data_IF_110618697666
#
_entry.id   IF_110618697666
#
_cell.length_a   1.000
_cell.length_b   1.000
_cell.length_c   1.000
_cell.angle_alpha   90.00
_cell.angle_beta   90.00
_cell.angle_gamma   90.00
#
_symmetry.space_group_name_H-M   'P 1'
#
loop_
_entity.id
_entity.type
_entity.pdbx_description
1 polymer ?
2 water ?
#
# COMPACT_ATOMS: atom_id res chain seq x y z
N UNK A 2 -6.24 -17.74 1.24
CA UNK A 2 -5.26 -18.00 2.33
C UNK A 2 -4.57 -16.73 2.91
N UNK A 3 -3.58 -16.14 2.22
CA UNK A 3 -2.87 -14.93 2.76
C UNK A 3 -3.59 -14.00 3.75
N UNK A 4 -4.90 -13.82 3.60
CA UNK A 4 -5.67 -13.01 4.57
C UNK A 4 -6.39 -13.96 5.53
N UNK A 5 -5.86 -14.10 6.75
CA UNK A 5 -6.43 -14.99 7.74
C UNK A 5 -7.84 -14.58 8.26
N UNK A 6 -8.54 -15.57 8.84
CA UNK A 6 -9.87 -15.40 9.43
C UNK A 6 -9.58 -15.14 10.91
N UNK A 7 -10.17 -14.13 11.50
CA UNK A 7 -9.95 -13.91 12.92
C UNK A 7 -10.76 -14.88 13.74
N UNK A 8 -10.26 -15.25 14.92
CA UNK A 8 -11.08 -16.01 15.88
C UNK A 8 -12.06 -15.06 16.58
N UNK A 9 -13.02 -15.65 17.30
CA UNK A 9 -14.04 -14.89 18.00
C UNK A 9 -13.55 -13.77 18.92
N UNK A 10 -12.64 -14.06 19.85
CA UNK A 10 -12.00 -13.06 20.73
C UNK A 10 -11.39 -11.87 19.94
N UNK A 11 -10.61 -12.20 18.92
CA UNK A 11 -9.89 -11.21 18.10
C UNK A 11 -10.86 -10.32 17.34
N UNK A 12 -11.87 -10.92 16.72
CA UNK A 12 -12.89 -10.13 16.06
C UNK A 12 -13.71 -9.27 17.02
N UNK A 13 -14.15 -9.84 18.15
CA UNK A 13 -14.82 -9.04 19.20
C UNK A 13 -14.00 -7.88 19.69
N UNK A 14 -12.69 -8.03 19.78
CA UNK A 14 -11.82 -6.92 20.06
C UNK A 14 -11.93 -5.77 19.04
N UNK A 15 -12.01 -6.12 17.75
CA UNK A 15 -12.25 -5.17 16.62
C UNK A 15 -13.64 -4.47 16.72
N UNK A 16 -14.66 -5.27 16.98
CA UNK A 16 -16.00 -4.79 17.21
C UNK A 16 -16.08 -3.75 18.31
N UNK A 17 -15.56 -4.11 19.48
CA UNK A 17 -15.54 -3.21 20.61
C UNK A 17 -14.77 -1.93 20.31
N UNK A 18 -13.63 -2.03 19.62
CA UNK A 18 -12.89 -0.83 19.33
C UNK A 18 -13.61 0.06 18.26
N UNK A 19 -14.36 -0.54 17.34
CA UNK A 19 -15.13 0.20 16.36
C UNK A 19 -16.33 0.98 16.97
N UNK A 20 -17.07 0.31 17.85
CA UNK A 20 -18.15 0.92 18.65
C UNK A 20 -17.61 1.99 19.63
N UNK A 21 -16.37 1.82 20.03
CA UNK A 21 -15.69 2.76 20.90
C UNK A 21 -16.10 4.21 20.66
N UNK A 22 -16.68 4.79 21.70
CA UNK A 22 -16.77 6.22 21.90
C UNK A 22 -15.30 6.50 22.19
N UNK A 23 -14.70 7.36 21.40
CA UNK A 23 -13.27 7.21 21.12
C UNK A 23 -12.29 8.23 21.75
N UNK A 24 -11.00 7.84 21.70
CA UNK A 24 -9.95 8.59 22.38
C UNK A 24 -8.98 9.24 21.40
N UNK A 25 -7.73 9.32 21.85
CA UNK A 25 -6.59 9.51 21.00
C UNK A 25 -6.13 8.12 20.49
N UNK A 26 -5.09 7.57 21.11
CA UNK A 26 -4.28 6.51 20.53
C UNK A 26 -4.98 5.17 20.51
N UNK A 27 -4.79 4.45 19.40
CA UNK A 27 -4.83 2.99 19.37
C UNK A 27 -3.41 2.47 19.11
N UNK A 28 -2.54 3.33 18.61
CA UNK A 28 -1.19 2.95 18.28
C UNK A 28 -0.36 4.22 18.09
N UNK A 29 0.95 4.04 18.16
CA UNK A 29 1.83 5.16 17.94
C UNK A 29 3.24 4.84 17.42
N UNK A 30 3.46 3.65 16.86
CA UNK A 30 4.80 3.16 16.56
C UNK A 30 5.42 3.63 15.24
N UNK A 33 4.01 6.85 12.96
CA UNK A 33 2.56 6.70 12.67
C UNK A 33 1.67 6.63 13.93
N UNK A 34 0.86 7.68 14.09
CA UNK A 34 -0.06 7.79 15.20
C UNK A 34 -1.43 7.42 14.63
N UNK A 35 -2.08 6.42 15.21
CA UNK A 35 -3.45 6.06 14.82
C UNK A 35 -4.46 6.38 15.95
N UNK A 36 -5.42 7.23 15.59
CA UNK A 36 -6.63 7.56 16.40
C UNK A 36 -7.78 6.54 16.10
N UNK A 37 -8.83 6.58 16.93
CA UNK A 37 -9.98 5.63 16.72
C UNK A 37 -10.77 6.14 15.60
N UNK A 38 -10.66 7.45 15.40
CA UNK A 38 -11.20 8.10 14.24
C UNK A 38 -10.59 7.57 12.94
N UNK A 39 -9.28 7.38 12.91
CA UNK A 39 -8.64 6.79 11.70
C UNK A 39 -8.99 5.33 11.59
N UNK A 40 -9.05 4.68 12.74
CA UNK A 40 -9.36 3.30 12.87
C UNK A 40 -10.74 3.00 12.33
N UNK A 41 -11.67 3.92 12.60
CA UNK A 41 -13.06 3.76 12.14
C UNK A 41 -13.23 3.69 10.65
N UNK A 42 -12.21 4.12 9.93
CA UNK A 42 -12.20 4.03 8.46
C UNK A 42 -12.13 2.58 7.99
N UNK A 43 -11.74 1.68 8.88
CA UNK A 43 -11.78 0.21 8.62
C UNK A 43 -13.14 -0.47 8.83
N UNK A 44 -14.10 0.27 9.40
CA UNK A 44 -15.46 -0.17 9.55
C UNK A 44 -16.03 -0.37 8.20
N UNK A 45 -17.06 -1.20 8.11
CA UNK A 45 -17.65 -1.58 6.84
C UNK A 45 -18.21 -0.40 6.08
N UNK A 46 -18.05 -0.46 4.76
CA UNK A 46 -18.50 0.60 3.87
C UNK A 46 -17.75 1.89 4.01
N UNK A 47 -16.58 1.90 4.61
CA UNK A 47 -15.91 3.20 4.85
C UNK A 47 -14.62 3.31 4.02
N UNK A 48 -14.43 4.45 3.39
CA UNK A 48 -13.17 4.76 2.67
C UNK A 48 -11.93 4.86 3.61
N UNK A 49 -10.92 4.05 3.34
CA UNK A 49 -9.69 4.05 4.13
C UNK A 49 -8.85 5.27 3.90
N UNK A 50 -8.39 5.85 4.99
CA UNK A 50 -7.55 7.01 4.90
C UNK A 50 -6.09 6.67 4.81
N UNK A 51 -5.28 7.71 4.53
CA UNK A 51 -3.82 7.64 4.39
C UNK A 51 -3.07 7.03 5.58
N UNK A 52 -3.53 7.36 6.76
CA UNK A 52 -3.00 6.83 7.97
C UNK A 52 -3.03 5.32 8.02
N UNK A 53 -4.16 4.75 7.69
CA UNK A 53 -4.33 3.31 7.71
C UNK A 53 -3.47 2.63 6.64
N UNK A 54 -3.40 3.28 5.50
CA UNK A 54 -2.58 2.74 4.41
C UNK A 54 -1.11 2.78 4.81
N UNK A 55 -0.68 3.86 5.43
CA UNK A 55 0.65 3.96 5.95
C UNK A 55 1.02 2.81 6.94
N UNK A 56 0.09 2.51 7.88
CA UNK A 56 0.22 1.41 8.80
C UNK A 56 0.47 0.09 8.06
N UNK A 57 -0.38 -0.21 7.08
CA UNK A 57 -0.23 -1.42 6.30
C UNK A 57 1.11 -1.51 5.52
N UNK A 58 1.51 -0.42 4.88
CA UNK A 58 2.79 -0.36 4.16
C UNK A 58 3.96 -0.71 5.13
N UNK A 59 3.96 -0.05 6.31
CA UNK A 59 4.93 -0.39 7.37
C UNK A 59 4.96 -1.85 7.81
N UNK A 60 3.77 -2.42 7.97
CA UNK A 60 3.59 -3.80 8.30
C UNK A 60 4.22 -4.74 7.24
N UNK A 61 3.94 -4.44 5.97
CA UNK A 61 4.51 -5.15 4.86
C UNK A 61 6.03 -5.07 4.87
N UNK A 62 6.60 -3.89 5.06
CA UNK A 62 8.04 -3.79 5.16
C UNK A 62 8.62 -4.70 6.19
N UNK A 63 7.96 -4.74 7.36
CA UNK A 63 8.49 -5.43 8.51
C UNK A 63 8.37 -6.95 8.29
N UNK A 64 7.41 -7.37 7.47
CA UNK A 64 7.06 -8.78 7.25
C UNK A 64 7.51 -9.36 5.89
N UNK A 65 8.41 -8.68 5.23
CA UNK A 65 8.86 -9.01 3.89
C UNK A 65 10.34 -8.60 3.72
N UNK A 66 11.24 -9.59 3.52
CA UNK A 66 12.67 -9.24 3.33
C UNK A 66 12.87 -8.50 2.01
N UNK A 67 13.81 -7.56 2.05
CA UNK A 67 14.31 -6.81 0.88
C UNK A 67 13.23 -6.03 0.11
N UNK A 68 12.39 -5.34 0.86
CA UNK A 68 11.19 -4.76 0.38
C UNK A 68 11.00 -3.45 1.09
N UNK A 69 10.65 -2.44 0.29
CA UNK A 69 10.36 -1.10 0.78
C UNK A 69 8.96 -0.80 0.39
N UNK A 70 8.17 -0.28 1.31
CA UNK A 70 6.82 0.08 0.98
C UNK A 70 6.55 1.45 1.50
N UNK A 71 6.67 2.44 0.61
CA UNK A 71 6.48 3.84 1.04
C UNK A 71 5.05 4.18 1.39
N UNK A 72 4.86 5.25 2.17
CA UNK A 72 3.51 5.70 2.42
C UNK A 72 3.02 6.44 1.17
N UNK A 73 1.76 6.93 1.23
CA UNK A 73 1.10 7.59 0.09
C UNK A 73 1.70 8.94 -0.27
N UNK A 74 2.38 9.58 0.68
CA UNK A 74 2.98 10.91 0.49
C UNK A 74 4.25 10.88 -0.40
N UNK A 75 4.89 9.71 -0.48
CA UNK A 75 6.03 9.54 -1.34
C UNK A 75 5.72 9.98 -2.77
N UNK A 76 4.65 9.42 -3.34
CA UNK A 76 4.33 9.68 -4.73
C UNK A 76 3.94 11.16 -4.90
N UNK A 77 3.20 11.70 -3.93
CA UNK A 77 2.83 13.15 -4.01
C UNK A 77 4.07 14.04 -4.17
N UNK A 78 5.04 13.87 -3.29
CA UNK A 78 6.27 14.62 -3.32
C UNK A 78 7.06 14.39 -4.62
N UNK A 79 7.17 13.15 -5.05
CA UNK A 79 7.87 12.78 -6.29
C UNK A 79 7.29 13.51 -7.52
N UNK A 80 5.99 13.47 -7.65
CA UNK A 80 5.29 14.09 -8.76
C UNK A 80 5.23 15.60 -8.70
N UNK A 81 5.21 16.20 -7.52
CA UNK A 81 5.09 17.63 -7.35
C UNK A 81 6.44 18.28 -7.24
N UNK A 82 7.45 17.57 -6.72
CA UNK A 82 8.79 18.15 -6.48
C UNK A 82 9.91 17.42 -7.20
N UNK A 83 9.57 16.36 -7.92
CA UNK A 83 10.56 15.53 -8.59
C UNK A 83 11.39 14.73 -7.68
N UNK A 84 12.34 14.05 -8.27
CA UNK A 84 13.28 13.26 -7.46
C UNK A 84 13.87 13.98 -6.22
N UNK A 85 14.22 15.25 -6.42
CA UNK A 85 14.86 16.07 -5.41
C UNK A 85 13.98 16.15 -4.12
N UNK A 86 12.67 16.12 -4.30
CA UNK A 86 11.74 16.10 -3.21
C UNK A 86 11.67 14.84 -2.40
N UNK A 87 12.17 13.73 -2.95
CA UNK A 87 12.17 12.44 -2.28
C UNK A 87 13.55 11.76 -2.17
N UNK A 88 14.61 12.55 -2.34
CA UNK A 88 15.97 12.08 -2.39
C UNK A 88 16.46 11.38 -1.13
N UNK A 89 15.89 11.66 0.04
CA UNK A 89 16.35 11.02 1.30
C UNK A 89 15.50 9.86 1.71
N UNK A 90 14.36 9.69 1.04
CA UNK A 90 13.37 8.70 1.48
C UNK A 90 13.98 7.30 1.53
N UNK A 91 14.77 6.91 0.52
CA UNK A 91 15.36 5.59 0.56
C UNK A 91 16.39 5.39 1.65
N UNK A 92 17.23 6.40 1.86
CA UNK A 92 18.23 6.33 2.92
C UNK A 92 17.65 6.04 4.32
N UNK A 93 16.48 6.64 4.56
CA UNK A 93 15.70 6.44 5.78
C UNK A 93 15.22 5.01 5.94
N UNK A 94 15.28 4.22 4.86
CA UNK A 94 14.94 2.85 4.91
C UNK A 94 16.10 1.92 5.25
N UNK A 95 17.31 2.47 5.40
CA UNK A 95 18.48 1.72 5.83
C UNK A 95 18.97 0.70 4.83
N UNK A 96 18.77 0.98 3.55
CA UNK A 96 19.15 0.09 2.48
C UNK A 96 19.31 0.90 1.23
N UNK A 97 19.83 0.24 0.21
CA UNK A 97 20.00 0.86 -1.06
C UNK A 97 19.12 0.17 -2.06
N UNK A 98 18.69 0.95 -3.06
CA UNK A 98 17.79 0.47 -4.10
C UNK A 98 18.28 -0.78 -4.79
N UNK A 99 19.59 -0.87 -5.07
CA UNK A 99 20.20 -2.10 -5.64
C UNK A 99 20.17 -3.40 -4.75
N UNK A 100 19.75 -3.28 -3.53
CA UNK A 100 19.69 -4.41 -2.65
C UNK A 100 18.27 -4.97 -2.57
N UNK A 101 17.32 -4.28 -3.20
CA UNK A 101 15.89 -4.55 -3.02
C UNK A 101 15.36 -5.50 -4.05
N UNK A 102 14.32 -6.21 -3.67
CA UNK A 102 13.49 -7.00 -4.55
C UNK A 102 12.39 -6.19 -5.19
N UNK A 103 11.62 -5.53 -4.30
CA UNK A 103 10.54 -4.65 -4.69
C UNK A 103 10.39 -3.38 -3.83
N UNK A 104 9.75 -2.41 -4.46
CA UNK A 104 9.31 -1.14 -3.90
C UNK A 104 7.81 -0.93 -4.22
N UNK A 105 7.01 -0.79 -3.16
CA UNK A 105 5.58 -0.52 -3.24
C UNK A 105 5.31 0.95 -3.00
N UNK A 106 4.50 1.52 -3.84
CA UNK A 106 4.09 2.91 -3.76
C UNK A 106 2.57 3.08 -3.86
N UNK A 107 1.88 3.17 -2.72
CA UNK A 107 0.46 3.45 -2.79
C UNK A 107 0.19 4.83 -3.30
N UNK A 108 -0.79 4.96 -4.17
CA UNK A 108 -1.11 6.24 -4.79
C UNK A 108 -2.57 6.67 -4.55
N UNK A 109 -2.75 7.86 -4.02
CA UNK A 109 -4.09 8.42 -3.78
C UNK A 109 -4.38 9.44 -4.82
N UNK A 110 -4.98 9.04 -5.92
CA UNK A 110 -5.28 9.95 -7.01
C UNK A 110 -6.45 10.84 -6.60
N UNK A 111 -6.17 12.13 -6.63
CA UNK A 111 -7.23 13.16 -6.44
C UNK A 111 -7.85 13.03 -5.08
N UNK A 112 -7.03 12.70 -4.08
CA UNK A 112 -7.47 12.35 -2.72
C UNK A 112 -8.64 11.43 -2.53
N UNK A 113 -9.02 10.68 -3.56
CA UNK A 113 -10.17 9.81 -3.52
C UNK A 113 -9.84 8.39 -4.00
N UNK A 114 -9.10 8.26 -5.11
CA UNK A 114 -8.94 7.01 -5.82
C UNK A 114 -7.52 6.38 -5.44
N UNK A 115 -7.59 5.32 -4.64
CA UNK A 115 -6.41 4.55 -4.21
C UNK A 115 -6.04 3.54 -5.29
N UNK A 116 -4.81 3.65 -5.73
CA UNK A 116 -4.19 2.72 -6.62
C UNK A 116 -2.72 2.40 -6.18
N UNK A 117 -2.06 1.50 -6.91
CA UNK A 117 -0.77 0.97 -6.55
C UNK A 117 0.26 0.83 -7.66
N UNK A 118 1.45 1.31 -7.35
CA UNK A 118 2.62 1.13 -8.13
C UNK A 118 3.51 0.09 -7.48
N UNK A 119 4.00 -0.78 -8.31
CA UNK A 119 4.95 -1.88 -7.91
C UNK A 119 6.20 -1.87 -8.76
N UNK A 120 7.35 -1.57 -8.15
CA UNK A 120 8.63 -1.59 -8.84
C UNK A 120 9.27 -2.91 -8.43
N UNK A 121 9.43 -3.81 -9.39
CA UNK A 121 10.04 -5.10 -9.19
C UNK A 121 11.40 -5.07 -9.84
N UNK A 122 12.42 -4.89 -8.98
CA UNK A 122 13.83 -4.79 -9.38
C UNK A 122 14.44 -6.07 -9.94
N UNK A 123 13.91 -7.22 -9.55
CA UNK A 123 14.36 -8.52 -10.03
C UNK A 123 13.80 -8.92 -11.39
N UNK A 124 12.52 -8.68 -11.59
CA UNK A 124 11.84 -8.88 -12.85
C UNK A 124 11.98 -7.70 -13.78
N UNK A 125 12.55 -6.57 -13.31
CA UNK A 125 12.76 -5.39 -14.10
C UNK A 125 11.49 -4.84 -14.75
N UNK A 126 10.46 -4.69 -13.94
CA UNK A 126 9.16 -4.13 -14.33
C UNK A 126 8.69 -3.09 -13.33
N UNK A 127 7.91 -2.15 -13.83
CA UNK A 127 7.18 -1.17 -13.04
C UNK A 127 5.70 -1.36 -13.41
N UNK A 128 4.88 -1.75 -12.43
CA UNK A 128 3.46 -2.08 -12.61
C UNK A 128 2.51 -1.08 -11.95
N UNK A 129 1.43 -0.81 -12.68
CA UNK A 129 0.30 0.01 -12.20
C UNK A 129 -0.88 -0.92 -11.98
N UNK A 130 -1.34 -0.96 -10.74
CA UNK A 130 -2.43 -1.86 -10.28
C UNK A 130 -3.60 -1.03 -9.74
N UNK A 131 -4.79 -1.26 -10.31
CA UNK A 131 -5.94 -0.46 -9.98
C UNK A 131 -7.22 -1.29 -9.94
N UNK A 132 -7.84 -1.37 -8.77
CA UNK A 132 -9.07 -2.18 -8.58
C UNK A 132 -10.34 -1.43 -9.08
N UNK A 133 -10.12 -0.26 -9.72
CA UNK A 133 -11.16 0.55 -10.37
C UNK A 133 -10.61 1.02 -11.71
N UNK A 134 -10.05 0.11 -12.49
CA UNK A 134 -9.37 0.45 -13.72
C UNK A 134 -10.31 0.83 -14.89
N UNK A 135 -10.17 2.02 -15.52
CA UNK A 135 -10.89 2.27 -16.81
C UNK A 135 -10.06 1.61 -17.92
N UNK A 136 -8.78 1.34 -17.65
CA UNK A 136 -7.75 0.92 -18.63
C UNK A 136 -6.61 1.94 -18.63
N UNK A 137 -5.57 1.79 -19.46
CA UNK A 137 -4.50 2.81 -19.52
C UNK A 137 -5.04 4.19 -19.74
N UNK A 138 -4.63 5.12 -18.91
CA UNK A 138 -5.04 6.50 -19.08
C UNK A 138 -3.84 7.44 -18.77
N UNK A 139 -4.06 8.73 -18.85
CA UNK A 139 -3.00 9.71 -18.62
C UNK A 139 -2.37 9.59 -17.23
N UNK A 140 -3.18 9.38 -16.20
CA UNK A 140 -2.64 9.39 -14.83
C UNK A 140 -1.74 8.16 -14.63
N UNK A 141 -2.20 7.02 -15.05
CA UNK A 141 -1.38 5.79 -14.97
C UNK A 141 -0.04 5.86 -15.71
N UNK A 142 -0.08 6.43 -16.91
CA UNK A 142 1.12 6.69 -17.71
C UNK A 142 2.11 7.61 -16.93
N UNK A 143 1.60 8.68 -16.32
CA UNK A 143 2.42 9.56 -15.53
C UNK A 143 3.03 8.89 -14.28
N UNK A 144 2.25 8.11 -13.55
CA UNK A 144 2.73 7.32 -12.45
C UNK A 144 3.91 6.43 -12.85
N UNK A 145 3.72 5.60 -13.89
CA UNK A 145 4.78 4.74 -14.42
C UNK A 145 6.05 5.50 -14.83
N UNK A 146 5.87 6.64 -15.51
CA UNK A 146 6.96 7.54 -15.93
C UNK A 146 7.77 8.06 -14.72
N UNK A 147 7.03 8.58 -13.74
CA UNK A 147 7.60 9.11 -12.50
C UNK A 147 8.32 8.06 -11.71
N UNK A 148 7.75 6.86 -11.59
CA UNK A 148 8.38 5.77 -10.83
C UNK A 148 9.68 5.28 -11.51
N UNK A 149 9.67 5.21 -12.84
CA UNK A 149 10.92 4.97 -13.58
C UNK A 149 11.95 6.01 -13.38
N UNK A 150 11.53 7.26 -13.41
CA UNK A 150 12.43 8.39 -13.21
C UNK A 150 13.07 8.24 -11.81
N UNK A 151 12.28 7.84 -10.83
CA UNK A 151 12.76 7.62 -9.48
C UNK A 151 13.87 6.57 -9.44
N UNK A 152 13.59 5.42 -10.03
CA UNK A 152 14.55 4.36 -10.02
C UNK A 152 15.86 4.77 -10.71
N UNK A 153 15.73 5.50 -11.83
CA UNK A 153 16.87 6.00 -12.59
C UNK A 153 17.74 6.92 -11.76
N UNK A 154 17.12 7.84 -11.05
CA UNK A 154 17.80 8.77 -10.18
C UNK A 154 18.38 8.13 -8.91
N UNK A 155 17.52 7.47 -8.14
CA UNK A 155 17.95 6.84 -6.89
C UNK A 155 19.15 5.87 -7.05
N UNK A 156 19.20 5.22 -8.19
CA UNK A 156 20.23 4.27 -8.49
C UNK A 156 21.53 4.94 -9.06
N UNK A 157 21.55 6.26 -9.10
CA UNK A 157 22.66 6.99 -9.71
C UNK A 157 22.86 6.49 -11.14
N UNK A 158 21.73 6.22 -11.82
CA UNK A 158 21.68 5.89 -13.25
C UNK A 158 22.33 4.59 -13.64
N UNK A 159 22.09 3.56 -12.82
CA UNK A 159 22.60 2.24 -13.04
C UNK A 159 21.53 1.28 -13.43
N UNK A 160 20.28 1.56 -13.06
CA UNK A 160 19.15 0.70 -13.39
C UNK A 160 17.88 1.50 -13.68
N UNK A 161 16.92 0.86 -14.33
CA UNK A 161 15.60 1.45 -14.57
C UNK A 161 15.22 1.82 -16.00
N UNK A 162 16.21 2.27 -16.73
CA UNK A 162 16.01 2.71 -18.08
C UNK A 162 15.44 1.64 -19.00
N UNK A 163 15.75 0.39 -18.71
CA UNK A 163 15.24 -0.71 -19.50
C UNK A 163 14.07 -1.53 -18.86
N UNK A 164 13.42 -1.00 -17.82
CA UNK A 164 12.29 -1.67 -17.17
C UNK A 164 11.03 -1.69 -18.05
N UNK A 165 10.23 -2.74 -17.96
CA UNK A 165 8.96 -2.80 -18.66
C UNK A 165 7.95 -2.03 -17.86
N UNK A 166 7.20 -1.15 -18.54
CA UNK A 166 6.23 -0.27 -17.91
C UNK A 166 4.88 -0.84 -18.24
N UNK A 167 4.31 -1.54 -17.27
CA UNK A 167 3.03 -2.23 -17.50
C UNK A 167 1.85 -1.91 -16.56
N UNK A 168 0.67 -2.29 -17.07
CA UNK A 168 -0.59 -2.24 -16.38
C UNK A 168 -0.96 -3.65 -15.98
N UNK A 169 -0.99 -3.86 -14.66
CA UNK A 169 -1.19 -5.16 -14.06
C UNK A 169 -2.61 -5.42 -13.76
N UNK A 170 -3.17 -6.48 -14.33
CA UNK A 170 -4.59 -6.77 -14.08
C UNK A 170 -4.75 -7.23 -12.66
N UNK A 171 -5.83 -6.82 -12.04
CA UNK A 171 -6.15 -7.28 -10.71
C UNK A 171 -7.64 -7.47 -10.50
N UNK A 172 -8.02 -8.16 -9.39
CA UNK A 172 -9.46 -8.25 -9.14
C UNK A 172 -10.09 -6.87 -9.04
N UNK A 173 -11.22 -6.70 -9.68
CA UNK A 173 -11.92 -5.44 -9.65
C UNK A 173 -12.95 -5.34 -8.51
N UNK A 174 -13.10 -4.18 -7.87
CA UNK A 174 -14.01 -4.03 -6.75
C UNK A 174 -15.46 -3.84 -7.24
N UNK A 175 -16.44 -4.34 -6.47
CA UNK A 175 -17.92 -4.25 -6.77
C UNK A 175 -18.62 -3.01 -6.29
N UNK A 176 -17.89 -2.10 -5.66
CA UNK A 176 -18.42 -0.88 -5.06
C UNK A 176 -17.43 0.28 -5.32
N UNK A 177 -17.68 1.43 -4.70
CA UNK A 177 -16.90 2.62 -4.94
C UNK A 177 -16.00 3.07 -3.83
N UNK A 178 -15.87 2.27 -2.78
CA UNK A 178 -15.13 2.67 -1.53
C UNK A 178 -14.02 1.68 -1.05
N UNK A 179 -13.86 0.52 -1.67
CA UNK A 179 -12.90 -0.47 -1.18
C UNK A 179 -11.47 -0.44 -1.75
N UNK A 180 -11.25 0.47 -2.67
CA UNK A 180 -9.91 0.84 -3.14
C UNK A 180 -8.71 0.76 -2.20
N UNK A 181 -8.79 1.48 -1.08
CA UNK A 181 -7.82 1.43 -0.02
C UNK A 181 -7.48 -0.01 0.33
N UNK A 182 -8.53 -0.82 0.52
CA UNK A 182 -8.38 -2.22 0.84
C UNK A 182 -7.80 -3.11 -0.26
N UNK A 183 -8.24 -2.89 -1.51
CA UNK A 183 -7.70 -3.57 -2.65
C UNK A 183 -6.22 -3.29 -2.86
N UNK A 184 -5.81 -2.06 -2.61
CA UNK A 184 -4.36 -1.68 -2.63
C UNK A 184 -3.59 -2.49 -1.61
N UNK A 185 -4.13 -2.59 -0.39
CA UNK A 185 -3.52 -3.39 0.69
C UNK A 185 -3.35 -4.83 0.29
N UNK A 186 -4.42 -5.35 -0.29
CA UNK A 186 -4.37 -6.73 -0.80
C UNK A 186 -3.40 -7.00 -1.94
N UNK A 187 -3.36 -6.07 -2.88
CA UNK A 187 -2.41 -6.13 -4.01
C UNK A 187 -0.99 -6.04 -3.48
N UNK A 188 -0.79 -5.25 -2.42
CA UNK A 188 0.49 -5.08 -1.78
C UNK A 188 0.91 -6.40 -1.08
N UNK A 189 -0.01 -6.96 -0.31
CA UNK A 189 0.23 -8.24 0.36
C UNK A 189 0.53 -9.38 -0.61
N UNK A 190 -0.37 -9.59 -1.59
CA UNK A 190 -0.19 -10.61 -2.58
C UNK A 190 1.07 -10.42 -3.38
N UNK A 191 1.33 -9.17 -3.79
CA UNK A 191 2.52 -8.86 -4.55
C UNK A 191 3.74 -9.17 -3.70
N UNK A 192 3.68 -8.81 -2.40
CA UNK A 192 4.80 -9.04 -1.51
C UNK A 192 5.17 -10.57 -1.37
N UNK A 193 4.20 -11.41 -1.61
CA UNK A 193 4.35 -12.84 -1.52
C UNK A 193 4.56 -13.48 -2.90
N UNK A 194 4.66 -12.70 -3.97
CA UNK A 194 4.80 -13.18 -5.31
C UNK A 194 3.66 -14.09 -5.68
N UNK A 195 2.48 -13.80 -5.12
CA UNK A 195 1.27 -14.56 -5.43
C UNK A 195 0.46 -13.87 -6.50
N UNK A 196 -0.15 -14.67 -7.41
CA UNK A 196 -1.13 -14.19 -8.38
C UNK A 196 -2.23 -13.34 -7.76
N UNK A 197 -2.56 -12.26 -8.44
CA UNK A 197 -3.60 -11.36 -7.97
C UNK A 197 -5.00 -11.93 -8.30
N UNK A 198 -5.36 -12.99 -7.57
CA UNK A 198 -6.58 -13.70 -7.84
C UNK A 198 -7.46 -13.81 -6.59
N UNK A 199 -7.32 -12.88 -5.67
CA UNK A 199 -8.24 -12.75 -4.58
C UNK A 199 -9.63 -12.29 -5.00
N UNK A 200 -10.58 -12.49 -4.10
CA UNK A 200 -11.98 -12.09 -4.31
C UNK A 200 -12.52 -11.05 -3.32
N UNK A 201 -13.71 -10.58 -3.61
CA UNK A 201 -14.35 -9.58 -2.78
C UNK A 201 -14.59 -10.00 -1.30
N UNK A 202 -14.85 -11.28 -1.11
CA UNK A 202 -14.94 -11.89 0.25
C UNK A 202 -13.65 -11.76 1.04
N UNK A 203 -12.51 -11.92 0.35
CA UNK A 203 -11.14 -11.76 0.90
C UNK A 203 -10.94 -10.34 1.35
N UNK A 204 -11.50 -9.42 0.57
CA UNK A 204 -11.40 -8.01 0.84
C UNK A 204 -12.06 -7.58 2.14
N UNK A 205 -13.20 -8.22 2.42
CA UNK A 205 -13.94 -7.96 3.67
C UNK A 205 -13.17 -8.43 4.87
N UNK A 206 -12.52 -9.59 4.75
CA UNK A 206 -11.67 -10.12 5.82
C UNK A 206 -10.47 -9.17 6.12
N UNK A 207 -9.94 -8.56 5.05
CA UNK A 207 -8.78 -7.71 5.12
C UNK A 207 -9.01 -6.57 6.11
N UNK A 208 -10.20 -5.96 6.06
CA UNK A 208 -10.59 -4.88 7.03
C UNK A 208 -10.38 -5.29 8.50
N UNK A 209 -10.83 -6.49 8.83
CA UNK A 209 -10.79 -7.06 10.16
C UNK A 209 -9.34 -7.39 10.48
N UNK A 210 -8.59 -7.86 9.47
CA UNK A 210 -7.18 -8.23 9.62
C UNK A 210 -6.29 -7.04 10.00
N UNK A 211 -6.44 -5.97 9.22
CA UNK A 211 -5.65 -4.81 9.43
C UNK A 211 -5.99 -4.21 10.79
N UNK A 212 -7.28 -4.11 11.06
CA UNK A 212 -7.80 -3.70 12.41
C UNK A 212 -7.18 -4.48 13.55
N UNK A 213 -7.10 -5.80 13.40
CA UNK A 213 -6.43 -6.69 14.33
C UNK A 213 -4.94 -6.38 14.52
N UNK A 214 -4.27 -6.12 13.40
CA UNK A 214 -2.91 -5.79 13.40
C UNK A 214 -2.65 -4.52 14.15
N UNK A 215 -3.52 -3.54 13.97
CA UNK A 215 -3.35 -2.31 14.73
C UNK A 215 -3.47 -2.48 16.27
N UNK A 216 -4.56 -3.14 16.65
CA UNK A 216 -4.89 -3.44 18.07
C UNK A 216 -3.89 -4.36 18.77
N UNK A 217 -3.22 -5.23 18.04
CA UNK A 217 -2.16 -6.06 18.58
C UNK A 217 -0.77 -5.42 18.52
N UNK A 218 -0.70 -4.18 18.05
CA UNK A 218 0.57 -3.49 17.90
C UNK A 218 1.57 -4.33 17.10
N UNK A 219 1.16 -4.68 15.89
CA UNK A 219 1.86 -5.67 15.10
C UNK A 219 3.28 -5.24 14.63
N UNK A 220 3.58 -3.94 14.71
CA UNK A 220 4.91 -3.40 14.29
C UNK A 220 5.96 -3.46 15.44
N UNK A 221 5.59 -4.28 16.43
CA UNK A 221 6.15 -4.57 17.80
C UNK A 221 6.42 -3.43 18.68
#
# INVERSE_FOLDING_TARGET
GSLVPELNEKDDDQVQKALASRENTQLMNRDNIEITVRDFKTLAPRRWLNDTIIEFFMKYIEKSTPNTVAFNSFFYTNLSERGYQGVRRWMKRKKTQIDKLDKIFTPINLNQSHWALGIIDLKKKTIGYVDSLSNGPNAMSFAILTDLQKYVMEESKHTIGEDFDLIHLDCPQQPNGYDCGIYVCMNTLYGSADAPLDFDYKDAIRMRRFIAHLILTDALK
#
